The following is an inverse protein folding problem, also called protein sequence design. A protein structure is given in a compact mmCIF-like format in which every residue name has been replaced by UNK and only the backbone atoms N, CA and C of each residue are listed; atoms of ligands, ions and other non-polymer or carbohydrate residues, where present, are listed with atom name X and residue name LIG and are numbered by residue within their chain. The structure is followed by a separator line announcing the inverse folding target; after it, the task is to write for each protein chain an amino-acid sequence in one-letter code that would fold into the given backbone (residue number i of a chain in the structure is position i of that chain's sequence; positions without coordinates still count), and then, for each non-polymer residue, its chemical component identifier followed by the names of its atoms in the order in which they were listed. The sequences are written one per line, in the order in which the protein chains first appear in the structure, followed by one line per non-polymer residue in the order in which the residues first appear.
data_IF_597725989931
#
_entry.id   IF_597725989931
#
_cell.length_a   1.000
_cell.length_b   1.000
_cell.length_c   1.000
_cell.angle_alpha   90.00
_cell.angle_beta   90.00
_cell.angle_gamma   90.00
#
_symmetry.space_group_name_H-M   'P 1'
#
loop_
_entity.id
_entity.type
_entity.pdbx_description
1 polymer ?
#
# COMPACT_ATOMS: atom_id res chain seq x y z
N UNK A 1 0.81 20.48 18.33
CA UNK A 1 1.03 18.63 18.26
C UNK A 1 1.84 18.36 17.06
N UNK A 2 2.42 17.20 17.07
CA UNK A 2 3.08 16.10 16.03
C UNK A 2 1.87 15.51 15.38
N UNK A 3 1.59 15.44 14.22
CA UNK A 3 0.48 14.39 13.27
C UNK A 3 1.07 13.26 14.05
N UNK A 4 2.45 12.91 14.09
CA UNK A 4 2.50 11.47 15.43
C UNK A 4 1.68 11.12 16.61
N UNK A 5 2.14 12.08 17.53
CA UNK A 5 1.68 12.44 18.47
C UNK A 5 0.17 12.32 18.52
N UNK A 6 -0.60 13.20 17.72
CA UNK A 6 -2.37 13.53 17.18
C UNK A 6 -2.39 11.47 17.20
N UNK A 7 -1.74 11.16 16.34
CA UNK A 7 -2.22 9.58 15.61
C UNK A 7 -2.00 8.11 16.71
N UNK A 8 -0.78 9.05 17.92
CA UNK A 8 -0.75 7.38 18.70
C UNK A 8 -1.81 7.88 19.95
N UNK A 9 -2.19 9.16 20.31
CA UNK A 9 -3.75 9.31 21.01
C UNK A 9 -4.36 8.61 20.68
N UNK A 10 -4.92 8.72 19.54
CA UNK A 10 -5.97 8.45 18.82
C UNK A 10 -5.97 7.28 18.14
N UNK A 11 -4.79 6.13 18.33
CA UNK A 11 -4.37 4.86 18.15
C UNK A 11 -5.01 3.95 20.05
N UNK A 12 -3.97 4.65 20.88
CA UNK A 12 -4.40 4.40 22.35
C UNK A 12 -5.98 4.11 22.83
N UNK A 13 -6.42 5.41 22.07
CA UNK A 13 -8.00 5.30 22.13
C UNK A 13 -8.94 4.25 21.56
N UNK A 14 -8.38 3.90 19.91
CA UNK A 14 -9.26 3.21 19.69
C UNK A 14 -8.66 1.78 20.14
N UNK A 15 -7.83 1.46 20.58
CA UNK A 15 -7.13 0.12 20.74
C UNK A 15 -8.68 -0.47 22.38
N UNK A 16 -9.11 0.45 22.64
CA UNK A 16 -10.18 0.36 23.79
C UNK A 16 -11.16 0.04 23.59
N UNK A 17 -11.58 -0.08 22.08
CA UNK A 17 -12.85 -0.57 21.50
C UNK A 17 -12.75 -1.64 21.11
N UNK A 18 -11.77 -2.34 20.50
CA UNK A 18 -10.68 -3.81 20.19
C UNK A 18 -11.53 -4.97 21.44
N UNK A 19 -11.79 -6.24 21.14
CA UNK A 19 -11.83 -7.04 21.75
C UNK A 19 -10.39 -7.56 22.64
N UNK A 20 -10.79 -7.86 24.06
CA UNK A 20 -9.75 -8.51 25.09
C UNK A 20 -8.82 -9.42 24.73
N UNK A 21 -7.56 -9.32 24.34
CA UNK A 21 -6.89 -10.08 23.82
C UNK A 21 -5.41 -9.84 23.66
N UNK A 22 -4.29 -11.26 23.40
CA UNK A 22 -3.30 -10.77 23.29
C UNK A 22 -2.83 -9.46 22.68
N UNK A 23 -2.95 -9.45 21.18
CA UNK A 23 -2.56 -8.54 20.62
C UNK A 23 -2.91 -7.32 20.74
N UNK A 24 -4.50 -7.48 21.93
CA UNK A 24 -4.57 -5.94 22.20
C UNK A 24 -3.87 -5.25 23.18
N UNK A 25 -3.12 -5.97 23.83
CA UNK A 25 -2.56 -5.97 25.58
C UNK A 25 -0.85 -5.61 25.20
N UNK A 26 -0.70 -6.68 23.87
CA UNK A 26 1.17 -6.36 23.54
C UNK A 26 1.29 -4.74 22.47
N UNK A 27 -0.17 -4.35 21.70
CA UNK A 27 -0.62 -2.63 21.39
C UNK A 27 -0.49 -1.31 22.53
N UNK A 28 -1.34 -1.66 23.41
CA UNK A 28 -0.97 -0.74 24.85
C UNK A 28 0.33 -0.96 25.56
N UNK A 29 0.63 -2.33 25.37
CA UNK A 29 2.55 -2.04 26.48
C UNK A 29 3.22 -1.60 25.37
N UNK A 30 3.18 -1.76 24.08
CA UNK A 30 4.46 -1.34 23.08
C UNK A 30 4.12 0.39 22.77
N UNK A 31 3.22 0.85 23.00
CA UNK A 31 3.07 2.11 22.64
C UNK A 31 2.58 3.21 24.02
N UNK A 32 3.52 3.03 25.28
CA UNK A 32 3.62 3.02 26.36
C UNK A 32 4.92 4.36 25.89
N UNK A 33 4.56 5.14 26.42
CA UNK A 33 5.97 6.13 26.26
C UNK A 33 7.31 6.09 26.73
N UNK A 34 6.64 5.45 27.56
CA UNK A 34 8.30 5.12 28.43
C UNK A 34 9.14 3.47 27.66
N UNK A 35 8.31 3.33 26.46
CA UNK A 35 8.63 1.77 26.04
C UNK A 35 9.54 2.02 25.29
N UNK A 36 11.08 1.44 25.32
CA UNK A 36 12.26 1.66 24.54
C UNK A 36 12.11 1.23 22.96
N UNK A 37 10.85 0.18 22.70
CA UNK A 37 10.76 -0.38 21.81
C UNK A 37 9.66 0.54 20.88
N UNK A 38 9.31 1.86 21.33
CA UNK A 38 7.95 1.81 20.46
C UNK A 38 8.77 2.55 19.26
N UNK A 39 9.58 3.72 19.32
CA UNK A 39 10.14 3.88 17.95
C UNK A 39 10.32 2.75 16.86
N UNK A 40 10.76 1.53 17.01
CA UNK A 40 10.99 0.54 15.94
C UNK A 40 9.58 0.15 16.05
N UNK A 41 8.93 0.00 17.04
CA UNK A 41 7.10 -0.90 16.64
C UNK A 41 6.72 0.45 15.46
N UNK A 42 6.89 1.57 15.48
CA UNK A 42 6.27 2.99 14.62
C UNK A 42 7.00 2.42 13.51
N UNK A 43 7.78 2.43 13.32
CA UNK A 43 9.13 2.07 12.12
C UNK A 43 8.18 1.03 11.06
N UNK A 44 8.15 -0.27 11.98
CA UNK A 44 7.66 -1.62 11.72
C UNK A 44 6.30 -1.67 11.36
N UNK A 45 5.55 -1.18 11.71
CA UNK A 45 3.98 -0.24 11.72
C UNK A 45 3.13 0.47 10.66
N UNK A 46 4.74 0.91 10.34
CA UNK A 46 4.23 2.20 8.87
C UNK A 46 3.92 3.17 9.66
N UNK A 47 3.77 3.67 10.65
CA UNK A 47 2.97 5.01 11.08
C UNK A 47 3.57 5.93 10.90
N UNK A 48 4.79 5.59 11.49
CA UNK A 48 5.98 7.11 10.89
C UNK A 48 5.88 7.45 9.91
N UNK A 49 6.16 6.69 8.41
CA UNK A 49 6.25 7.17 7.18
C UNK A 49 4.97 7.25 6.46
N UNK A 50 4.04 6.94 6.73
CA UNK A 50 2.24 7.11 6.67
C UNK A 50 2.18 8.99 7.55
N UNK A 51 2.54 9.05 8.51
CA UNK A 51 2.68 10.43 8.96
C UNK A 51 3.60 11.15 8.16
N UNK A 52 4.75 11.01 7.82
CA UNK A 52 5.92 12.02 6.80
C UNK A 52 4.98 11.89 5.43
N UNK A 53 4.52 10.81 5.21
CA UNK A 53 3.62 11.01 3.88
C UNK A 53 2.14 12.21 3.82
N UNK A 54 1.97 12.26 4.97
CA UNK A 54 0.17 13.40 5.14
C UNK A 54 0.80 14.76 5.30
N UNK A 55 2.08 14.93 6.06
CA UNK A 55 2.72 15.96 6.58
C UNK A 55 3.38 16.72 5.07
N UNK A 56 4.10 15.35 4.15
CA UNK A 56 4.09 15.97 2.73
C UNK A 56 3.69 16.40 1.75
N UNK A 57 2.54 15.77 2.45
CA UNK A 57 1.16 15.84 0.77
C UNK A 57 0.28 17.50 1.33
N UNK A 58 0.23 17.70 2.56
CA UNK A 58 -0.28 18.73 3.03
C UNK A 58 0.99 19.75 3.02
N UNK A 59 2.21 19.63 2.65
CA UNK A 59 2.86 20.89 3.62
C UNK A 59 2.89 22.55 3.22
N UNK A 60 2.13 22.87 2.19
CA UNK A 60 1.44 24.33 2.03
C UNK A 60 0.69 24.82 3.20
N UNK A 61 -0.03 23.90 3.72
CA UNK A 61 -1.43 23.60 5.39
C UNK A 61 -0.78 23.82 6.53
N UNK A 62 0.71 23.25 6.22
CA UNK A 62 0.87 23.38 7.62
C UNK A 62 1.62 24.50 8.86
N UNK A 63 1.37 25.58 7.63
CA UNK A 63 1.62 27.08 8.15
C UNK A 63 0.26 27.50 9.23
N UNK A 64 -0.86 27.11 8.61
CA UNK A 64 -1.85 27.62 9.05
C UNK A 64 -2.27 26.30 10.53
N UNK A 65 -1.58 26.17 11.84
CA UNK A 65 -1.87 25.78 12.93
C UNK A 65 -3.23 25.18 13.41
N UNK A 66 -4.00 25.72 13.45
CA UNK A 66 -5.17 25.41 14.09
C UNK A 66 -6.24 24.52 12.79
N UNK A 67 -6.11 24.86 11.59
CA UNK A 67 -6.72 23.87 10.82
C UNK A 67 -5.79 22.37 10.60
N UNK A 68 -4.32 22.65 10.78
CA UNK A 68 -3.32 21.44 10.53
C UNK A 68 -3.94 20.65 11.87
N UNK A 69 -3.96 21.19 12.87
CA UNK A 69 -4.26 20.37 14.24
C UNK A 69 -5.63 19.10 14.12
N UNK A 70 -6.80 20.32 13.43
CA UNK A 70 -8.08 19.41 13.32
C UNK A 70 -7.73 18.49 11.73
N UNK A 71 -6.85 19.12 10.88
CA UNK A 71 -6.98 17.83 10.16
C UNK A 71 -6.13 16.59 10.25
N UNK A 72 -5.13 16.84 11.25
CA UNK A 72 -4.39 15.80 12.18
C UNK A 72 -5.28 14.54 12.89
N UNK A 73 -6.28 15.64 13.36
CA UNK A 73 -7.19 14.39 14.06
C UNK A 73 -7.83 13.50 13.28
N UNK A 74 -8.79 14.49 12.00
CA UNK A 74 -9.37 14.01 11.08
C UNK A 74 -8.34 12.66 10.11
N UNK A 75 -6.94 12.88 10.01
CA UNK A 75 -6.44 11.89 9.24
C UNK A 75 -5.74 10.47 10.33
N UNK A 76 -5.98 10.72 11.79
CA UNK A 76 -6.09 9.55 12.34
C UNK A 76 -6.65 8.55 12.27
N UNK A 77 -7.77 8.03 11.44
CA UNK A 77 -8.13 7.29 11.20
C UNK A 77 -8.16 6.91 10.04
N UNK A 78 -7.94 7.78 9.21
CA UNK A 78 -6.63 6.94 7.77
C UNK A 78 -5.58 6.06 7.96
N UNK A 79 -4.83 6.90 8.81
CA UNK A 79 -3.52 6.34 9.07
C UNK A 79 -3.71 4.64 9.97
N UNK A 80 -5.23 5.06 11.12
CA UNK A 80 -4.99 3.89 12.07
C UNK A 80 -5.47 2.69 11.01
N UNK A 81 -6.48 2.85 9.65
CA UNK A 81 -7.41 2.05 8.53
C UNK A 81 -5.82 1.63 8.21
N UNK A 82 -4.87 2.22 7.22
CA UNK A 82 -3.86 2.29 6.55
C UNK A 82 -2.89 1.17 7.44
N UNK A 83 -2.50 1.82 8.33
CA UNK A 83 -1.71 0.66 9.47
C UNK A 83 -2.14 -0.69 9.42
N UNK A 84 -3.27 -0.46 10.06
CA UNK A 84 -4.36 -2.28 9.46
C UNK A 84 -4.04 -2.84 8.40
N UNK A 85 -4.62 -2.09 7.13
CA UNK A 85 -4.27 -2.22 5.88
C UNK A 85 -2.40 -3.51 6.10
N UNK A 86 -1.36 -2.88 5.95
CA UNK A 86 -0.16 -3.43 5.90
C UNK A 86 -0.16 -4.70 6.79
N UNK A 87 -1.11 -4.91 7.78
CA UNK A 87 -1.19 -6.42 8.31
C UNK A 87 -1.85 -7.81 6.94
N UNK A 88 -3.28 -6.54 6.79
CA UNK A 88 -3.57 -7.64 5.98
C UNK A 88 -2.98 -7.92 4.15
N UNK A 89 -2.39 -6.44 4.22
CA UNK A 89 -1.34 -7.03 2.92
C UNK A 89 -0.41 -7.97 2.71
N UNK A 90 0.27 -8.08 4.27
CA UNK A 90 1.40 -8.91 4.72
C UNK A 90 0.49 -10.43 4.54
N UNK A 91 -0.95 -10.47 4.65
CA UNK A 91 -1.22 -12.08 4.49
C UNK A 91 -1.05 -12.57 2.60
N UNK A 92 -0.98 -11.21 1.76
CA UNK A 92 -1.20 -12.30 0.32
C UNK A 92 0.57 -12.19 0.20
N UNK A 93 1.43 -11.98 0.79
CA UNK A 93 2.76 -12.47 0.89
C UNK A 93 2.85 -14.22 0.48
N UNK A 94 3.50 -14.51 -0.54
CA UNK A 94 3.55 -15.88 -0.56
C UNK A 94 2.43 -16.10 -2.12
N UNK A 95 1.77 -15.26 -2.10
CA UNK A 95 0.41 -16.06 -2.90
C UNK A 95 0.90 -15.83 -4.65
N UNK A 96 1.58 -14.77 -4.64
CA UNK A 96 2.30 -14.79 -6.31
C UNK A 96 2.80 -15.83 -6.84
N UNK A 97 2.35 -16.30 -8.26
CA UNK A 97 2.66 -17.30 -8.75
C UNK A 97 3.01 -18.60 -8.52
N UNK A 98 1.85 -19.45 -7.35
CA UNK A 98 1.98 -19.99 -6.55
C UNK A 98 0.31 -20.38 -5.99
N UNK A 99 -0.52 -21.65 -6.26
CA UNK A 99 -1.37 -21.62 -5.56
C UNK A 99 -1.12 -21.91 -4.26
N UNK A 100 -0.60 -21.10 -3.17
CA UNK A 100 -0.54 -21.44 -1.79
C UNK A 100 -1.36 -21.33 -1.04
N UNK A 101 -1.63 -21.81 0.39
CA UNK A 101 -2.94 -22.47 1.23
C UNK A 101 -3.82 -21.18 1.95
N UNK A 102 -3.17 -20.36 1.59
CA UNK A 102 -3.36 -19.08 2.72
C UNK A 102 -4.57 -18.16 2.15
N UNK A 103 -4.33 -18.59 0.57
CA UNK A 103 -5.70 -17.56 -0.65
C UNK A 103 -6.80 -17.35 -0.57
N UNK A 104 -7.32 -18.49 0.50
CA UNK A 104 -9.23 -18.22 1.35
C UNK A 104 -8.92 -17.23 2.38
N UNK A 105 -7.82 -17.02 2.79
CA UNK A 105 -7.63 -16.38 3.71
C UNK A 105 -7.91 -14.75 3.24
N UNK A 106 -6.98 -14.32 2.93
CA UNK A 106 -7.03 -12.91 2.05
C UNK A 106 -8.86 -13.01 1.40
N UNK A 107 -8.97 -13.78 0.30
CA UNK A 107 -10.30 -14.10 -0.27
C UNK A 107 -11.95 -13.66 0.78
N UNK A 108 -11.58 -14.38 1.88
CA UNK A 108 -12.50 -14.93 2.76
C UNK A 108 -12.32 -13.16 3.43
N UNK A 109 -11.23 -12.59 3.74
CA UNK A 109 -11.51 -11.48 4.76
C UNK A 109 -11.91 -10.22 3.77
N UNK A 110 -11.33 -10.11 2.83
CA UNK A 110 -11.83 -8.80 1.22
C UNK A 110 -13.16 -9.12 1.13
N UNK A 111 -14.19 -10.22 1.22
CA UNK A 111 -14.94 -10.64 0.90
C UNK A 111 -16.42 -10.13 2.50
N UNK A 112 -15.47 -10.17 3.52
CA UNK A 112 -16.40 -9.81 4.66
C UNK A 112 -16.36 -8.54 4.47
N UNK A 113 -14.94 -7.43 4.31
CA UNK A 113 -14.86 -6.47 4.29
C UNK A 113 -15.62 -5.74 2.87
N UNK A 114 -15.70 -5.83 1.83
CA UNK A 114 -16.53 -5.71 1.22
C UNK A 114 -18.57 -5.98 1.43
N UNK A 115 -18.73 -6.98 2.22
CA UNK A 115 -20.19 -7.07 2.86
C UNK A 115 -20.67 -6.38 3.76
N UNK A 116 -19.44 -5.73 4.41
CA UNK A 116 -19.26 -4.42 5.40
C UNK A 116 -19.48 -3.17 4.73
N UNK A 117 -18.46 -2.86 3.66
CA UNK A 117 -18.91 -2.34 3.49
C UNK A 117 -20.10 -1.48 2.17
N UNK A 118 -20.78 -2.35 1.89
CA UNK A 118 -22.19 -2.77 0.90
C UNK A 118 -23.28 -2.59 1.92
N UNK A 119 -23.62 -3.37 3.25
CA UNK A 119 -24.99 -3.49 3.61
C UNK A 119 -24.39 -2.99 5.21
N UNK A 120 -23.57 -2.48 5.55
CA UNK A 120 -22.94 -2.04 7.36
C UNK A 120 -23.19 -3.50 7.84
N UNK A 121 -22.84 -4.58 7.55
CA UNK A 121 -23.29 -6.43 8.28
C UNK A 121 -22.32 -6.39 9.45
N UNK A 122 -22.94 -6.92 10.44
CA UNK A 122 -21.50 -7.39 11.45
C UNK A 122 -20.63 -8.15 11.08
N UNK A 123 -19.72 -7.53 11.60
CA UNK A 123 -18.47 -8.71 11.24
C UNK A 123 -18.38 -9.93 11.85
N UNK A 124 -18.20 -10.92 10.72
CA UNK A 124 -18.32 -12.38 11.12
C UNK A 124 -17.12 -12.87 12.36
N UNK A 125 -16.89 -12.67 13.40
CA UNK A 125 -15.81 -12.85 14.12
C UNK A 125 -15.47 -14.46 14.35
N UNK A 126 -16.60 -14.84 14.56
CA UNK A 126 -16.04 -16.53 14.38
C UNK A 126 -15.16 -17.10 13.65
N UNK A 127 -16.10 -16.48 12.15
CA UNK A 127 -15.84 -16.92 10.77
C UNK A 127 -14.09 -16.56 10.84
N UNK A 128 -13.80 -14.86 11.10
CA UNK A 128 -12.60 -14.68 11.12
C UNK A 128 -11.50 -15.35 11.85
N UNK A 129 -11.54 -15.69 13.27
CA UNK A 129 -11.12 -16.38 13.65
C UNK A 129 -10.55 -17.79 13.22
N UNK A 130 -11.67 -18.72 13.10
CA UNK A 130 -11.46 -19.37 12.30
C UNK A 130 -10.59 -19.40 11.07
N UNK A 131 -10.26 -18.83 9.78
CA UNK A 131 -9.72 -18.91 8.88
C UNK A 131 -8.14 -18.16 9.22
N UNK A 132 -8.18 -17.53 10.25
CA UNK A 132 -6.60 -17.24 10.46
C UNK A 132 -5.86 -18.32 11.23
N UNK A 133 -6.32 -19.15 11.77
CA UNK A 133 -6.59 -19.84 12.94
C UNK A 133 -4.53 -20.53 12.19
N UNK A 134 -4.86 -20.61 11.08
CA UNK A 134 -3.56 -21.49 11.01
C UNK A 134 -2.66 -20.87 9.90
N UNK A 135 -2.61 -19.51 10.34
CA UNK A 135 -1.74 -18.37 9.85
C UNK A 135 -0.64 -18.10 10.56
N UNK A 136 1.01 -18.47 10.38
CA UNK A 136 1.50 -17.76 10.80
C UNK A 136 1.94 -16.13 10.94
N UNK A 137 1.00 -15.51 11.18
CA UNK A 137 1.08 -14.06 10.20
C UNK A 137 2.16 -13.42 10.75
N UNK A 138 2.88 -13.59 12.21
CA UNK A 138 4.31 -12.75 12.34
C UNK A 138 5.53 -13.12 11.46
N UNK A 139 5.15 -14.58 10.74
CA UNK A 139 6.58 -15.12 9.91
C UNK A 139 5.68 -14.02 8.45
N UNK A 140 4.77 -13.41 7.70
CA UNK A 140 4.43 -12.78 7.17
C UNK A 140 4.45 -11.07 7.30
N UNK A 141 5.58 -11.26 7.08
CA UNK A 141 6.29 -9.25 7.28
C UNK A 141 7.17 -9.37 6.85
N UNK A 142 7.87 -8.58 6.21
CA UNK A 142 8.86 -7.78 5.39
C UNK A 142 10.04 -8.20 6.54
N UNK A 143 9.51 -7.38 7.63
CA UNK A 143 10.90 -7.60 8.50
C UNK A 143 10.15 -8.78 9.93
N UNK A 144 10.16 -9.93 9.35
CA UNK A 144 9.33 -10.76 10.55
C UNK A 144 10.29 -11.42 11.86
N UNK A 145 11.51 -10.99 11.63
CA UNK A 145 12.18 -11.33 12.57
C UNK A 145 12.67 -10.09 13.74
N UNK A 146 12.65 -9.18 13.36
CA UNK A 146 12.73 -7.89 14.19
C UNK A 146 11.04 -7.44 14.93
N UNK A 147 10.39 -7.71 14.18
CA UNK A 147 8.43 -8.17 14.78
C UNK A 147 8.51 -9.49 16.29
N UNK A 148 8.94 -10.03 15.15
CA UNK A 148 9.48 -11.43 16.26
C UNK A 148 10.42 -10.74 17.87
N UNK A 149 10.90 -9.89 17.91
CA UNK A 149 12.05 -9.97 18.85
C UNK A 149 10.89 -8.69 19.44
N UNK A 150 10.52 -7.94 18.99
CA UNK A 150 9.52 -6.83 19.84
C UNK A 150 8.17 -7.98 20.45
N UNK A 151 7.76 -8.78 19.78
CA UNK A 151 6.95 -9.90 20.59
C UNK A 151 7.25 -10.79 21.56
N UNK A 152 8.65 -11.15 21.23
CA UNK A 152 9.50 -11.89 22.54
C UNK A 152 9.75 -11.05 23.55
N UNK A 153 10.17 -9.27 23.78
CA UNK A 153 10.22 -8.67 24.57
C UNK A 153 8.97 -8.12 25.83
N UNK A 154 7.54 -8.14 24.78
CA UNK A 154 6.24 -8.66 25.45
C UNK A 154 6.30 -9.51 26.37
N UNK A 155 6.00 -11.04 25.55
CA UNK A 155 6.32 -11.97 25.94
C UNK A 155 6.42 -13.08 25.40
N UNK A 156 7.89 -13.83 25.67
CA UNK A 156 7.87 -15.16 24.73
C UNK A 156 7.21 -16.19 24.04
N UNK A 157 6.22 -16.25 24.62
CA UNK A 157 5.05 -17.21 24.34
C UNK A 157 4.03 -16.55 24.15
N UNK A 158 4.51 -15.14 23.03
CA UNK A 158 2.75 -14.99 22.70
C UNK A 158 2.57 -15.17 21.45
N UNK A 159 1.24 -15.56 21.17
CA UNK A 159 0.71 -15.68 20.33
C UNK A 159 -0.01 -14.50 19.72
N UNK A 160 0.03 -14.15 19.49
CA UNK A 160 -0.76 -12.36 18.84
C UNK A 160 -2.01 -13.03 18.05
N UNK A 161 -3.24 -12.51 18.20
CA UNK A 161 -4.33 -12.93 17.49
C UNK A 161 -4.27 -12.73 16.16
N UNK A 162 -3.83 -12.32 14.82
CA UNK A 162 -4.05 -12.22 13.52
C UNK A 162 -5.67 -11.64 13.58
N UNK A 163 -6.67 -12.21 13.90
CA UNK A 163 -7.93 -12.09 14.17
C UNK A 163 -8.42 -10.56 14.22
N UNK A 164 -7.56 -10.22 15.70
CA UNK A 164 -8.20 -9.12 16.27
C UNK A 164 -7.62 -7.72 15.13
N UNK A 165 -6.38 -8.23 15.05
CA UNK A 165 -5.67 -6.75 14.11
C UNK A 165 -6.50 -6.99 12.49
N UNK A 166 -7.28 -7.75 12.45
CA UNK A 166 -8.01 -7.86 11.08
C UNK A 166 -9.31 -7.54 11.41
N UNK A 167 -9.94 -7.78 12.10
CA UNK A 167 -11.26 -6.57 12.85
C UNK A 167 -11.08 -5.63 13.29
N UNK A 168 -9.46 -4.61 13.37
CA UNK A 168 -9.58 -3.94 14.06
C UNK A 168 -9.38 -3.25 12.87
N UNK A 169 -8.64 -3.84 11.19
CA UNK A 169 -8.94 -3.19 10.25
C UNK A 169 -10.14 -2.77 9.35
N UNK A 170 -11.19 -3.89 10.08
CA UNK A 170 -12.20 -3.72 9.49
C UNK A 170 -13.60 -2.57 10.11
N UNK A 171 -13.37 -2.47 11.25
CA UNK A 171 -13.80 -1.54 12.12
C UNK A 171 -12.91 0.15 11.91
N UNK A 172 -11.84 0.25 11.68
CA UNK A 172 -10.96 1.40 11.23
C UNK A 172 -11.60 1.84 9.74
N UNK A 173 -11.47 1.28 8.96
CA UNK A 173 -12.11 1.50 7.62
C UNK A 173 -13.24 1.96 7.50
N UNK A 174 -14.17 1.45 8.68
CA UNK A 174 -15.79 1.94 8.79
C UNK A 174 -16.06 3.33 9.35
N UNK A 175 -14.57 3.83 10.78
CA UNK A 175 -14.70 5.05 10.93
C UNK A 175 -13.70 6.12 9.78
N UNK A 176 -13.02 5.76 9.04
CA UNK A 176 -12.77 6.37 7.53
C UNK A 176 -13.93 6.90 7.06
N UNK A 177 -14.99 5.81 6.72
CA UNK A 177 -16.46 6.14 5.93
C UNK A 177 -17.22 7.00 6.73
N UNK A 178 -17.14 7.22 8.42
CA UNK A 178 -17.81 7.53 8.74
C UNK A 178 -17.66 9.57 9.17
N UNK A 179 -16.79 9.48 9.14
CA UNK A 179 -15.32 10.90 8.69
C UNK A 179 -15.58 11.74 7.73
N UNK A 180 -16.61 10.85 6.32
CA UNK A 180 -16.00 11.80 5.43
C UNK A 180 -18.20 12.53 5.38
N UNK A 181 -17.93 13.64 5.63
CA UNK A 181 -19.03 14.12 5.49
C UNK A 181 -20.23 14.41 4.61
N UNK A 182 -19.36 14.15 3.26
CA UNK A 182 -19.96 15.16 1.77
C UNK A 182 -20.57 13.25 1.21
N UNK A 183 -21.95 13.34 1.03
CA UNK A 183 -22.34 12.36 0.38
C UNK A 183 -21.84 11.46 -0.94
N UNK A 184 -21.86 12.83 -1.69
CA UNK A 184 -21.29 12.26 -3.08
C UNK A 184 -19.85 11.26 -2.81
N UNK A 185 -18.79 12.02 -2.29
CA UNK A 185 -17.55 11.87 -1.88
C UNK A 185 -17.74 10.71 -0.90
N UNK A 186 -18.23 10.54 -0.07
CA UNK A 186 -18.27 8.82 1.07
C UNK A 186 -18.48 7.82 -0.28
N UNK A 187 -19.37 7.76 -1.13
CA UNK A 187 -20.20 6.99 -2.06
C UNK A 187 -18.52 6.50 -2.88
N UNK A 188 -18.23 7.56 -3.51
CA UNK A 188 -17.27 7.63 -4.40
C UNK A 188 -15.57 6.47 -3.34
N UNK A 189 -15.41 7.57 -2.44
CA UNK A 189 -14.50 6.65 -1.62
C UNK A 189 -14.75 5.10 -1.74
N UNK A 190 -16.47 4.97 -0.58
CA UNK A 190 -16.66 3.59 -0.43
C UNK A 190 -16.74 2.22 -1.66
N UNK A 191 -17.01 3.07 -2.73
CA UNK A 191 -16.82 2.57 -4.15
C UNK A 191 -14.86 1.81 -4.75
N UNK A 192 -14.60 3.01 -4.47
CA UNK A 192 -13.02 2.58 -4.59
C UNK A 192 -12.62 1.91 -3.62
N UNK A 193 -12.72 1.70 -2.14
CA UNK A 193 -12.30 0.40 -1.05
C UNK A 193 -12.55 -0.56 -1.77
N UNK A 194 -14.21 -1.05 -2.13
CA UNK A 194 -14.93 -1.82 -2.57
C UNK A 194 -13.91 -2.52 -3.98
N UNK A 195 -13.75 -1.93 -4.79
CA UNK A 195 -13.41 -1.92 -6.06
C UNK A 195 -11.65 -2.66 -5.91
N UNK A 196 -11.19 -2.23 -4.33
CA UNK A 196 -9.25 -2.75 -4.07
C UNK A 196 -9.86 -4.35 -3.58
N UNK A 197 -10.73 -4.40 -2.57
CA UNK A 197 -10.69 -6.04 -2.12
C UNK A 197 -11.45 -6.55 -3.30
N UNK A 198 -12.38 -6.45 -4.33
CA UNK A 198 -12.81 -7.09 -5.20
C UNK A 198 -11.56 -7.40 -6.32
N UNK A 199 -10.44 -6.67 -6.88
CA UNK A 199 -9.61 -6.81 -7.27
C UNK A 199 -8.56 -7.39 -6.65
N UNK A 200 -8.47 -7.60 -5.76
CA UNK A 200 -7.45 -8.35 -4.80
C UNK A 200 -7.91 -9.86 -4.80
N UNK A 201 -9.49 -10.46 -4.37
CA UNK A 201 -9.90 -11.19 -4.97
C UNK A 201 -9.58 -12.19 -6.07
N UNK A 202 -10.04 -11.36 -6.99
CA UNK A 202 -9.56 -11.35 -8.49
C UNK A 202 -8.21 -11.99 -8.77
N UNK A 203 -6.89 -11.09 -8.07
CA UNK A 203 -5.70 -11.46 -8.61
C UNK A 203 -5.43 -12.88 -7.30
N UNK A 204 -6.14 -13.07 -6.63
CA UNK A 204 -5.85 -14.46 -5.57
C UNK A 204 -6.11 -15.85 -6.58
N UNK A 205 -7.11 -15.37 -7.24
CA UNK A 205 -7.75 -16.21 -8.14
C UNK A 205 -6.62 -17.27 -9.03
N UNK A 206 -6.42 -18.62 -9.28
CA UNK A 206 -5.28 -18.96 -10.44
C UNK A 206 -5.27 -18.69 -11.46
N UNK A 207 -4.21 -18.51 -12.23
CA UNK A 207 -4.33 -18.25 -13.87
C UNK A 207 -3.10 -17.24 -14.15
N UNK A 208 -2.43 -17.86 -15.60
CA UNK A 208 -1.56 -16.87 -16.06
C UNK A 208 -2.67 -15.78 -16.44
N UNK A 209 -2.43 -14.25 -16.09
CA UNK A 209 -2.78 -13.11 -16.56
C UNK A 209 -2.17 -12.39 -17.71
N UNK A 210 -2.45 -11.50 -18.66
CA UNK A 210 -2.00 -10.94 -19.33
C UNK A 210 -1.62 -9.35 -18.66
N UNK A 211 -0.57 -8.74 -19.61
CA UNK A 211 -0.08 -7.33 -18.60
C UNK A 211 -1.31 -6.44 -18.90
N UNK A 212 -1.91 -6.76 -19.64
CA UNK A 212 -3.49 -5.51 -19.55
C UNK A 212 -4.10 -5.67 -18.17
N UNK A 213 -4.65 -6.81 -18.38
CA UNK A 213 -5.55 -7.65 -17.27
C UNK A 213 -4.64 -7.63 -16.15
N UNK A 214 -3.45 -7.45 -15.33
CA UNK A 214 -2.57 -7.96 -14.67
C UNK A 214 -2.03 -5.68 -14.16
N UNK A 215 -2.42 -4.96 -15.24
CA UNK A 215 -2.32 -3.55 -14.62
C UNK A 215 -3.27 -2.85 -14.40
N UNK A 216 -4.81 -3.58 -14.94
CA UNK A 216 -6.03 -3.16 -14.73
C UNK A 216 -6.62 -3.43 -13.29
N UNK A 217 -5.89 -4.74 -13.00
CA UNK A 217 -6.52 -5.55 -11.40
C UNK A 217 -5.52 -4.81 -10.58
N UNK A 218 -4.46 -4.85 -10.96
CA UNK A 218 -3.25 -4.14 -9.60
C UNK A 218 -3.29 -2.59 -9.32
N UNK A 219 -3.30 -2.21 -10.23
CA UNK A 219 -3.80 -0.80 -10.38
C UNK A 219 -5.05 -0.25 -9.11
N UNK A 220 -5.89 -1.87 -9.38
CA UNK A 220 -7.30 -1.23 -8.57
C UNK A 220 -6.99 -1.68 -7.26
N UNK A 221 -6.04 -2.91 -7.42
CA UNK A 221 -5.67 -3.11 -5.72
C UNK A 221 -5.06 -2.67 -4.51
N UNK A 222 -4.72 -0.95 -5.37
CA UNK A 222 -4.16 0.12 -4.41
C UNK A 222 -4.32 0.77 -3.50
N UNK A 223 -4.10 1.28 -2.28
CA UNK A 223 -4.88 2.39 -1.53
C UNK A 223 -5.06 3.79 -1.72
N UNK A 224 -4.30 3.99 -3.01
CA UNK A 224 -4.10 5.81 -3.55
C UNK A 224 -5.36 6.47 -3.96
N UNK A 225 -6.27 5.26 -4.53
CA UNK A 225 -7.31 6.17 -4.82
C UNK A 225 -8.11 6.55 -3.51
N UNK A 226 -8.27 5.63 -2.81
CA UNK A 226 -9.42 5.91 -1.79
C UNK A 226 -8.32 6.77 -1.09
N UNK A 227 -7.32 7.16 -0.73
CA UNK A 227 -6.60 8.18 0.15
C UNK A 227 -6.64 9.15 -0.54
N UNK A 228 -5.95 9.37 -1.68
CA UNK A 228 -6.42 10.72 -2.31
C UNK A 228 -7.83 11.67 -2.07
N UNK A 229 -8.45 10.59 -2.19
CA UNK A 229 -10.07 11.35 -2.62
C UNK A 229 -10.39 11.29 -1.11
N UNK A 230 -10.23 10.62 0.00
CA UNK A 230 -10.06 11.37 1.13
C UNK A 230 -9.52 12.60 1.47
N UNK A 231 -8.16 12.71 1.14
CA UNK A 231 -7.20 14.05 1.83
C UNK A 231 -8.05 14.77 0.83
N UNK A 232 -8.67 14.85 -0.41
CA UNK A 232 -9.13 15.99 -1.07
C UNK A 232 -10.36 16.30 -0.67
N UNK A 233 -11.28 15.52 -0.54
CA UNK A 233 -12.40 15.37 0.07
C UNK A 233 -12.80 16.49 1.92
N UNK A 234 -11.36 16.23 2.59
CA UNK A 234 -11.29 16.42 3.47
C UNK A 234 -10.59 17.60 3.65
N UNK A 235 -9.70 18.06 2.64
CA UNK A 235 -9.14 19.50 2.60
C UNK A 235 -10.39 20.50 2.24
N UNK A 236 -10.98 19.74 1.17
CA UNK A 236 -12.88 20.64 0.49
C UNK A 236 -13.48 20.96 1.81
N UNK A 237 -13.76 20.26 2.92
CA UNK A 237 -14.31 19.85 4.00
C UNK A 237 -13.91 21.05 5.02
N UNK A 238 -12.73 20.98 5.29
CA UNK A 238 -12.54 22.23 6.14
C UNK A 238 -11.95 23.22 5.95
N UNK A 239 -11.42 23.31 4.78
CA UNK A 239 -10.88 24.89 3.88
C UNK A 239 -11.78 25.78 3.18
N UNK A 240 -13.06 25.17 2.49
CA UNK A 240 -13.99 25.84 2.23
C UNK A 240 -15.37 26.06 2.02
N UNK A 241 -15.46 27.18 2.57
CA UNK A 241 -16.88 27.55 3.36
C UNK A 241 -18.08 27.29 2.38
N UNK A 242 -18.10 27.54 1.10
CA UNK A 242 -18.92 27.10 0.21
C UNK A 242 -19.24 25.53 -0.70
N UNK A 243 -20.40 24.98 -0.12
CA UNK A 243 -21.22 23.44 -0.93
C UNK A 243 -20.96 23.65 -2.26
N UNK A 244 -20.77 24.86 -2.86
CA UNK A 244 -20.97 24.74 -4.34
C UNK A 244 -19.64 23.94 -4.82
N UNK A 245 -18.59 24.45 -4.42
CA UNK A 245 -17.43 24.58 -4.63
C UNK A 245 -16.66 23.24 -3.74
N UNK A 246 -17.45 22.71 -2.73
CA UNK A 246 -17.20 21.51 -2.36
C UNK A 246 -17.41 20.26 -3.11
N UNK A 247 -19.10 20.51 -3.42
CA UNK A 247 -19.67 19.75 -4.82
C UNK A 247 -18.94 19.25 -5.61
N UNK A 248 -18.31 20.81 -6.23
CA UNK A 248 -17.63 20.59 -7.52
C UNK A 248 -16.06 19.90 -7.71
N UNK A 249 -15.78 19.61 -6.21
CA UNK A 249 -14.41 18.98 -5.54
C UNK A 249 -14.44 17.53 -6.12
N UNK A 250 -15.64 17.12 -5.49
CA UNK A 250 -16.18 15.76 -5.20
C UNK A 250 -16.82 15.47 -6.41
N UNK A 251 -17.01 16.16 -7.35
CA UNK A 251 -17.87 16.04 -8.66
C UNK A 251 -17.05 15.58 -9.76
N UNK A 252 -16.08 16.64 -9.75
CA UNK A 252 -15.05 16.92 -10.79
C UNK A 252 -14.84 15.89 -11.89
N UNK A 253 -15.02 15.56 -12.92
CA UNK A 253 -14.50 14.28 -13.91
C UNK A 253 -12.80 14.50 -13.81
N UNK A 254 -12.01 15.60 -14.44
CA UNK A 254 -10.61 15.59 -14.50
C UNK A 254 -10.03 15.77 -13.13
N UNK A 255 -10.36 16.24 -12.10
CA UNK A 255 -9.96 15.76 -10.97
C UNK A 255 -9.72 14.48 -10.53
N UNK A 256 -10.91 13.72 -11.12
CA UNK A 256 -11.10 11.81 -10.91
C UNK A 256 -9.84 11.29 -11.52
N UNK A 257 -9.86 11.94 -12.83
CA UNK A 257 -8.93 11.46 -14.22
C UNK A 257 -7.41 11.19 -13.27
N UNK A 258 -7.06 13.09 -12.88
CA UNK A 258 -5.89 12.88 -11.98
C UNK A 258 -5.41 12.26 -11.24
N UNK A 259 -6.42 11.65 -10.35
CA UNK A 259 -6.29 10.57 -9.37
C UNK A 259 -5.94 9.12 -9.80
N UNK A 260 -6.52 9.34 -10.78
CA UNK A 260 -6.86 7.55 -11.56
C UNK A 260 -5.16 7.48 -12.26
N UNK A 261 -4.64 8.33 -12.79
CA UNK A 261 -3.23 8.31 -13.73
C UNK A 261 -2.31 8.19 -12.29
N UNK A 262 -2.23 8.84 -11.50
CA UNK A 262 -1.45 9.08 -10.21
C UNK A 262 -1.56 7.99 -9.72
N UNK A 263 -2.40 7.01 -9.37
CA UNK A 263 -2.90 5.58 -8.99
C UNK A 263 -1.87 4.45 -9.85
N UNK A 264 -2.28 4.43 -10.78
CA UNK A 264 -1.50 3.95 -12.15
C UNK A 264 0.14 4.51 -12.52
N UNK A 265 0.40 5.29 -12.08
CA UNK A 265 1.99 5.70 -12.00
C UNK A 265 2.69 5.63 -10.94
N UNK A 266 2.10 5.82 -9.65
CA UNK A 266 2.32 4.99 -7.96
C UNK A 266 2.76 3.45 -8.56
N UNK A 267 1.14 2.42 -8.90
CA UNK A 267 1.85 1.26 -9.09
C UNK A 267 3.02 0.52 -9.88
N UNK A 268 2.77 1.40 -10.99
CA UNK A 268 4.31 1.19 -11.95
C UNK A 268 5.72 1.15 -11.15
N UNK A 269 5.85 2.76 -10.22
CA UNK A 269 6.55 2.90 -9.76
C UNK A 269 6.82 2.23 -8.46
N UNK A 270 5.70 1.15 -8.23
CA UNK A 270 5.82 -0.07 -6.63
C UNK A 270 6.48 -0.89 -7.15
N UNK A 271 5.96 -1.45 -8.78
CA UNK A 271 6.27 -2.37 -9.24
C UNK A 271 7.89 -2.74 -9.76
N UNK A 272 8.43 -1.97 -10.79
CA UNK A 272 9.49 -1.71 -11.34
C UNK A 272 10.30 -1.20 -10.96
N UNK A 273 10.01 0.14 -10.25
CA UNK A 273 10.57 1.63 -9.66
C UNK A 273 11.34 2.26 -10.61
N UNK A 274 11.52 3.58 -10.63
CA UNK A 274 11.23 4.29 -11.13
C UNK A 274 12.98 4.46 -12.26
N UNK A 275 13.98 3.28 -12.05
CA UNK A 275 15.53 3.59 -12.73
C UNK A 275 14.88 2.78 -14.11
N UNK A 276 14.10 1.78 -14.09
CA UNK A 276 13.65 0.53 -14.75
C UNK A 276 12.76 1.73 -15.54
N UNK A 277 11.72 2.46 -14.92
CA UNK A 277 10.39 3.32 -16.27
C UNK A 277 10.75 4.19 -16.98
N UNK A 278 12.24 4.70 -16.19
CA UNK A 278 12.91 6.02 -16.95
C UNK A 278 13.83 5.36 -18.15
N UNK A 279 14.07 4.40 -18.12
CA UNK A 279 14.88 3.81 -19.06
C UNK A 279 14.68 3.77 -20.85
N UNK A 280 14.87 3.53 -21.41
CA UNK A 280 14.97 3.08 -23.34
C UNK A 280 14.85 1.83 -22.95
N UNK A 281 14.13 1.27 -24.02
CA UNK A 281 14.07 -0.45 -24.29
C UNK A 281 15.18 -1.26 -24.57
N UNK A 282 16.56 -0.14 -24.66
CA UNK A 282 17.81 -1.10 -25.10
C UNK A 282 18.59 -1.23 -23.83
N UNK A 283 18.57 -0.18 -22.87
CA UNK A 283 19.09 -0.03 -21.49
C UNK A 283 18.47 -1.30 -20.67
N UNK A 284 17.11 -0.84 -20.79
CA UNK A 284 15.91 -2.12 -20.01
C UNK A 284 17.05 -3.63 -20.46
N UNK A 285 16.62 -3.92 -21.95
CA UNK A 285 17.12 -5.25 -22.44
C UNK A 285 18.82 -5.49 -21.94
N UNK A 286 19.36 -4.68 -21.41
CA UNK A 286 21.30 -4.76 -21.17
C UNK A 286 20.97 -4.81 -19.61
N UNK A 287 20.29 -4.25 -19.11
CA UNK A 287 20.69 -4.18 -16.88
C UNK A 287 19.81 -5.98 -17.22
N UNK A 288 19.44 -6.66 -17.47
CA UNK A 288 18.80 -7.85 -17.13
C UNK A 288 19.68 -8.92 -17.83
N UNK A 289 19.96 -8.49 -19.30
CA UNK A 289 20.84 -9.72 -20.02
C UNK A 289 22.57 -9.24 -19.15
N UNK A 290 22.77 -8.45 -18.46
CA UNK A 290 24.15 -8.00 -17.82
C UNK A 290 23.75 -8.82 -16.47
N UNK A 291 22.74 -8.59 -15.76
CA UNK A 291 22.37 -9.68 -14.49
C UNK A 291 22.69 -11.27 -14.69
N UNK A 292 21.72 -11.73 -15.92
CA UNK A 292 22.00 -12.59 -16.70
C UNK A 292 23.55 -13.32 -16.38
N UNK A 293 24.16 -12.54 -17.70
CA UNK A 293 25.57 -13.16 -17.59
C UNK A 293 26.68 -12.45 -16.29
N UNK A 294 26.65 -11.85 -15.36
CA UNK A 294 27.05 -11.35 -14.21
C UNK A 294 26.79 -12.40 -13.33
N UNK A 295 25.65 -13.00 -13.26
CA UNK A 295 25.63 -14.18 -11.86
C UNK A 295 25.11 -15.46 -12.66
N UNK A 296 25.81 -16.43 -12.87
CA UNK A 296 25.05 -17.80 -13.37
C UNK A 296 24.62 -18.13 -12.41
N UNK A 297 23.53 -19.23 -12.62
CA UNK A 297 22.56 -20.08 -12.33
C UNK A 297 23.39 -21.11 -11.73
N UNK A 298 23.13 -21.70 -10.58
CA UNK A 298 23.88 -23.02 -10.28
C UNK A 298 22.65 -24.24 -10.69
N UNK A 299 23.68 -25.26 -10.90
CA UNK A 299 23.08 -26.65 -11.11
C UNK A 299 21.65 -26.79 -10.40
N UNK A 300 19.90 -27.00 -10.97
CA UNK A 300 18.97 -27.34 -10.18
C UNK A 300 17.98 -26.13 -9.82
N UNK A 301 18.72 -24.61 -9.94
CA UNK A 301 18.40 -23.42 -9.34
C UNK A 301 17.33 -23.32 -9.94
N UNK A 302 15.93 -22.62 -9.66
CA UNK A 302 14.53 -22.04 -10.17
C UNK A 302 14.85 -20.78 -10.29
N UNK A 303 14.67 -19.60 -10.86
CA UNK A 303 14.10 -18.62 -11.36
C UNK A 303 14.28 -17.43 -10.54
N UNK A 304 13.34 -18.12 -8.97
CA UNK A 304 12.60 -17.48 -8.47
C UNK A 304 14.02 -17.24 -7.35
N UNK A 305 14.44 -18.43 -6.89
CA UNK A 305 15.78 -18.30 -6.20
C UNK A 305 16.89 -17.63 -6.95
N UNK A 306 17.02 -17.74 -8.21
CA UNK A 306 18.28 -17.44 -8.91
C UNK A 306 18.24 -15.85 -9.03
N UNK A 307 16.92 -15.06 -9.17
CA UNK A 307 16.42 -13.62 -9.43
C UNK A 307 17.13 -12.84 -7.73
N UNK A 308 16.62 -13.72 -7.05
CA UNK A 308 16.74 -13.27 -5.38
C UNK A 308 18.04 -13.15 -4.96
N UNK A 309 19.23 -14.07 -5.55
CA UNK A 309 20.40 -13.67 -5.32
C UNK A 309 21.00 -13.09 -6.03
N UNK A 310 20.89 -13.23 -7.24
CA UNK A 310 21.26 -11.70 -8.67
C UNK A 310 21.21 -10.56 -7.87
N UNK A 311 19.55 -10.33 -7.54
CA UNK A 311 19.19 -9.26 -8.20
C UNK A 311 19.20 -8.22 -6.46
N UNK A 312 19.45 -8.73 -5.30
CA UNK A 312 19.52 -8.32 -3.76
C UNK A 312 20.30 -6.90 -3.74
N UNK A 313 21.20 -6.43 -4.77
CA UNK A 313 21.95 -5.44 -4.35
C UNK A 313 22.33 -4.59 -6.13
N UNK A 314 21.75 -4.68 -6.65
CA UNK A 314 21.62 -4.15 -8.05
C UNK A 314 20.28 -2.69 -7.94
N UNK A 315 20.68 -1.94 -8.26
CA UNK A 315 19.33 -0.85 -7.65
C UNK A 315 18.25 -0.75 -8.50
N UNK A 316 18.48 -1.01 -9.77
CA UNK A 316 17.34 -1.40 -11.46
C UNK A 316 16.29 -2.10 -10.55
N UNK A 317 16.34 -3.19 -9.69
CA UNK A 317 15.65 -4.47 -9.33
C UNK A 317 14.99 -4.37 -8.46
N UNK A 318 15.17 -3.10 -6.98
CA UNK A 318 15.15 -3.53 -6.07
C UNK A 318 13.61 -3.76 -5.50
N UNK A 319 12.97 -2.99 -6.29
CA UNK A 319 11.40 -3.51 -6.90
C UNK A 319 11.16 -4.87 -6.77
N UNK A 320 11.62 -5.38 -7.92
CA UNK A 320 11.07 -6.44 -8.25
C UNK A 320 11.63 -7.58 -7.37
N UNK A 321 13.05 -7.34 -6.99
CA UNK A 321 13.44 -7.91 -5.88
C UNK A 321 12.94 -8.54 -4.81
N UNK A 322 12.19 -7.70 -4.22
CA UNK A 322 11.50 -7.62 -3.32
C UNK A 322 10.27 -8.33 -3.30
N UNK A 323 9.80 -8.06 -4.33
CA UNK A 323 7.79 -9.08 -4.87
C UNK A 323 8.63 -10.35 -5.21
N UNK A 324 9.88 -10.78 -5.98
CA UNK A 324 10.14 -12.15 -5.89
C UNK A 324 10.48 -12.84 -4.59
N UNK A 325 11.27 -11.96 -3.60
CA UNK A 325 11.72 -12.77 -2.75
C UNK A 325 10.54 -12.97 -1.26
N UNK A 326 9.02 -12.01 -1.48
CA UNK A 326 8.43 -12.15 -0.60
C UNK A 326 7.08 -13.08 -1.62
N UNK A 327 7.61 -13.35 -2.47
CA UNK A 327 5.95 -13.99 -3.83
C UNK A 327 5.01 -12.87 -3.62
N UNK A 328 5.01 -11.59 -3.71
CA UNK A 328 3.99 -10.41 -4.11
C UNK A 328 3.83 -10.44 -5.53
N UNK A 329 2.42 -9.86 -5.19
CA UNK A 329 2.48 -9.86 -7.13
C UNK A 329 2.69 -8.66 -7.17
N UNK A 330 3.23 -8.79 -8.59
CA UNK A 330 4.05 -7.68 -9.89
C UNK A 330 3.58 -7.65 -11.04
N UNK A 331 3.53 -6.40 -11.74
CA UNK A 331 2.87 -6.18 -13.07
C UNK A 331 3.75 -7.17 -14.40
N UNK A 332 5.17 -6.97 -13.64
CA UNK A 332 6.58 -8.18 -14.67
C UNK A 332 6.03 -9.09 -14.69
N UNK A 333 5.33 -10.20 -13.28
CA UNK A 333 4.90 -11.03 -13.77
C UNK A 333 3.86 -11.91 -14.52
N UNK A 334 3.14 -11.39 -15.74
CA UNK A 334 2.72 -11.15 -16.96
C UNK A 334 3.43 -12.26 -17.54
N UNK A 335 2.47 -13.45 -17.79
CA UNK A 335 2.97 -14.66 -18.66
C UNK A 335 3.84 -15.25 -18.02
N UNK A 336 4.44 -15.31 -16.77
CA UNK A 336 5.11 -16.24 -16.12
C UNK A 336 4.38 -17.32 -14.92
N UNK A 337 4.97 -18.34 -15.12
CA UNK A 337 5.25 -19.76 -14.63
C UNK A 337 5.80 -19.60 -13.34
N UNK A 338 5.94 -20.43 -12.00
CA UNK A 338 7.13 -20.76 -10.83
C UNK A 338 8.35 -21.76 -11.96
N UNK A 339 8.03 -22.58 -12.76
CA UNK A 339 8.62 -23.41 -13.39
C UNK A 339 9.38 -23.27 -14.57
N UNK A 340 9.37 -22.00 -15.23
CA UNK A 340 9.84 -21.59 -16.40
C UNK A 340 11.23 -21.35 -16.03
N UNK A 341 12.21 -21.82 -17.79
CA UNK A 341 13.65 -21.61 -17.43
C UNK A 341 14.01 -20.25 -17.36
N UNK A 342 14.76 -20.43 -17.01
CA UNK A 342 15.53 -18.39 -16.29
C UNK A 342 16.00 -17.46 -17.36
N UNK A 343 16.60 -18.33 -19.01
CA UNK A 343 16.51 -17.75 -20.21
C UNK A 343 15.07 -17.10 -20.57
N UNK A 344 14.03 -18.26 -20.25
CA UNK A 344 13.03 -17.41 -20.96
C UNK A 344 12.55 -16.59 -19.97
N UNK A 345 12.19 -16.64 -18.70
CA UNK A 345 11.63 -16.02 -17.71
C UNK A 345 12.56 -14.20 -18.28
N UNK A 346 13.36 -13.99 -18.55
CA UNK A 346 14.39 -13.12 -18.57
C UNK A 346 13.80 -12.53 -19.96
N UNK A 347 14.01 -12.87 -21.15
CA UNK A 347 13.62 -12.36 -21.84
C UNK A 347 11.96 -11.84 -22.00
N UNK A 348 10.87 -12.39 -21.26
CA UNK A 348 9.63 -12.15 -20.64
C UNK A 348 9.83 -10.87 -19.84
N UNK A 349 10.61 -10.71 -18.80
CA UNK A 349 10.76 -9.53 -17.97
C UNK A 349 11.14 -8.34 -18.63
N UNK A 350 12.03 -8.46 -19.47
CA UNK A 350 12.64 -7.44 -20.71
C UNK A 350 11.42 -6.72 -21.39
N UNK A 351 10.34 -7.92 -21.92
CA UNK A 351 9.48 -7.58 -22.79
C UNK A 351 8.05 -6.62 -21.56
N UNK A 352 8.06 -7.41 -20.59
CA UNK A 352 7.27 -6.60 -19.77
C UNK A 352 7.65 -5.14 -19.37
N UNK A 353 8.66 -5.16 -18.38
CA UNK A 353 9.14 -4.10 -18.22
C UNK A 353 9.16 -2.75 -19.40
N UNK A 354 9.67 -3.44 -20.59
CA UNK A 354 9.52 -2.23 -21.82
C UNK A 354 8.02 -1.98 -22.13
N UNK A 355 6.86 -2.49 -21.91
CA UNK A 355 5.57 -2.42 -22.14
C UNK A 355 5.38 -1.71 -21.26
N UNK A 356 5.60 -1.48 -19.65
CA UNK A 356 5.15 -1.13 -18.72
C UNK A 356 5.69 0.12 -18.37
N UNK A 357 7.31 0.03 -19.01
CA UNK A 357 7.87 1.75 -18.95
C UNK A 357 7.51 2.21 -20.23
N UNK A 358 6.67 1.94 -20.89
CA UNK A 358 6.21 2.86 -21.96
C UNK A 358 4.80 3.55 -21.48
N UNK A 359 3.50 2.26 -20.65
CA UNK A 359 3.13 2.82 -20.43
C UNK A 359 2.78 3.87 -19.44
N UNK A 360 3.59 3.82 -18.85
CA UNK A 360 4.07 4.45 -17.60
C UNK A 360 4.22 6.02 -18.21
N UNK A 361 5.16 5.70 -19.07
CA UNK A 361 5.61 7.47 -19.67
C UNK A 361 4.50 7.69 -20.95
N UNK A 362 3.25 7.21 -21.08
CA UNK A 362 1.98 7.61 -21.89
C UNK A 362 1.16 8.54 -20.49
N UNK A 363 0.92 7.68 -19.54
CA UNK A 363 0.53 8.07 -18.44
C UNK A 363 0.90 9.67 -17.76
N UNK A 364 2.17 9.85 -17.70
CA UNK A 364 3.38 10.69 -16.67
C UNK A 364 2.79 12.24 -17.70
N UNK A 365 2.73 11.66 -18.98
CA UNK A 365 2.64 12.86 -20.07
C UNK A 365 1.27 13.98 -19.79
N UNK A 366 -0.01 13.00 -19.65
CA UNK A 366 -1.13 12.68 -19.08
C UNK A 366 -1.34 13.95 -17.96
N UNK A 367 -0.81 12.82 -17.33
CA UNK A 367 -0.87 13.32 -15.52
C UNK A 367 -0.08 15.24 -15.55
N UNK A 368 0.90 14.97 -16.33
CA UNK A 368 1.61 16.32 -16.34
C UNK A 368 0.51 17.42 -17.00
N UNK A 369 -0.01 17.32 -18.15
CA UNK A 369 -0.71 18.08 -19.06
C UNK A 369 -1.87 18.48 -18.08
N UNK A 370 -2.92 17.54 -17.09
CA UNK A 370 -4.08 17.44 -16.76
C UNK A 370 -3.76 18.57 -15.53
N UNK A 371 -2.87 18.18 -15.06
CA UNK A 371 -1.78 18.97 -13.58
C UNK A 371 -1.63 20.16 -13.93
N UNK A 372 -1.40 20.79 -14.84
CA UNK A 372 -1.13 21.99 -15.81
C UNK A 372 -2.48 22.66 -16.06
N UNK A 373 -3.13 21.66 -16.48
CA UNK A 373 -4.59 22.12 -16.94
C UNK A 373 -5.51 23.00 -15.80
N UNK A 374 -5.78 22.00 -14.34
CA UNK A 374 -6.45 21.88 -13.51
C UNK A 374 -5.73 23.22 -12.17
N UNK A 375 -4.42 23.12 -12.01
CA UNK A 375 -4.00 24.28 -11.84
C UNK A 375 -4.06 26.05 -12.46
N UNK A 376 -4.97 26.00 -13.47
CA UNK A 376 -5.11 27.07 -13.29
C UNK A 376 -6.21 27.53 -13.08
N UNK A 377 -7.17 26.67 -12.49
CA UNK A 377 -8.28 27.67 -11.94
C UNK A 377 -7.92 27.26 -10.48
N UNK A 378 -7.95 28.28 -9.38
CA UNK A 378 -7.48 28.52 -8.02
C UNK A 378 -8.23 27.22 -7.03
N UNK A 379 -9.00 27.25 -7.50
CA UNK A 379 -10.07 26.22 -6.70
C UNK A 379 -9.03 24.59 -6.53
N UNK A 380 -8.62 24.41 -7.83
CA UNK A 380 -8.06 23.05 -7.66
C UNK A 380 -6.42 23.17 -7.70
N UNK A 381 -5.84 24.13 -7.04
CA UNK A 381 -4.51 24.37 -6.69
C UNK A 381 -4.04 23.19 -5.87
N UNK A 382 -4.97 23.30 -4.30
CA UNK A 382 -4.31 22.68 -3.36
C UNK A 382 -5.02 20.89 -3.56
N UNK A 383 -6.00 20.33 -4.44
CA UNK A 383 -6.01 19.12 -4.44
C UNK A 383 -5.17 18.82 -5.62
N UNK A 384 -5.03 19.67 -6.83
CA UNK A 384 -3.99 19.05 -7.24
C UNK A 384 -2.34 18.51 -6.44
N UNK A 385 -2.25 19.83 -5.70
CA UNK A 385 -0.72 19.57 -4.74
C UNK A 385 -0.55 18.73 -4.53
N UNK A 386 -1.61 18.14 -3.35
CA UNK A 386 -1.80 16.74 -2.74
C UNK A 386 -1.54 15.83 -3.97
N UNK A 387 -1.92 15.52 -4.52
CA UNK A 387 -2.36 14.42 -5.82
C UNK A 387 -0.22 14.13 -6.45
N UNK A 388 0.03 15.38 -7.45
CA UNK A 388 1.18 15.17 -7.56
C UNK A 388 2.25 14.99 -6.65
N UNK A 389 2.08 15.87 -5.08
CA UNK A 389 3.10 15.10 -3.72
C UNK A 389 2.79 14.02 -3.56
N UNK A 390 1.85 13.05 -3.95
CA UNK A 390 1.31 11.49 -3.74
C UNK A 390 2.32 10.80 -5.00
N UNK A 391 2.81 11.21 -5.91
CA UNK A 391 3.68 10.25 -6.63
C UNK A 391 5.02 10.73 -6.88
N UNK A 392 5.42 12.39 -6.39
CA UNK A 392 6.83 12.42 -6.12
C UNK A 392 7.46 12.04 -4.61
N UNK A 393 6.53 11.52 -3.61
CA UNK A 393 6.81 10.49 -2.90
C UNK A 393 7.29 9.77 -2.91
N UNK A 394 6.35 8.50 -3.62
CA UNK A 394 6.01 7.23 -3.98
C UNK A 394 8.04 7.14 -5.07
N UNK A 395 8.03 8.19 -6.10
CA UNK A 395 8.83 8.18 -6.35
C UNK A 395 10.61 8.45 -6.02
N UNK A 396 10.57 8.95 -4.94
CA UNK A 396 11.90 9.08 -3.60
C UNK A 396 11.86 7.85 -3.19
N UNK A 397 10.67 7.28 -2.63
CA UNK A 397 10.47 6.35 -1.67
C UNK A 397 11.13 5.32 -2.35
N UNK A 398 10.59 5.07 -3.35
CA UNK A 398 10.72 3.39 -4.51
C UNK A 398 11.89 3.68 -5.21
N UNK A 399 12.97 4.55 -5.23
CA UNK A 399 14.01 4.65 -5.76
C UNK A 399 15.00 3.75 -4.39
N UNK A 400 14.99 3.89 -3.36
CA UNK A 400 16.33 3.49 -2.40
C UNK A 400 15.61 1.84 -1.99
N UNK A 401 16.55 0.85 -1.27
CA UNK A 401 17.04 -0.45 -1.31
C UNK A 401 14.88 -0.24 -0.27
N UNK A 402 14.55 -1.52 -0.35
CA UNK A 402 13.21 -1.73 0.58
C UNK A 402 13.67 -2.40 2.28
N UNK A 403 14.71 -2.36 2.18
CA UNK A 403 15.50 -2.63 3.45
C UNK A 403 16.05 -1.35 4.20
N UNK A 404 15.75 0.05 3.46
CA UNK A 404 16.11 1.43 4.22
C UNK A 404 14.94 1.73 4.45
N UNK A 405 15.42 2.68 5.85
CA UNK A 405 14.06 3.26 6.23
C UNK A 405 13.44 4.19 4.93
N UNK A 406 14.10 4.75 4.20
CA UNK A 406 13.77 5.39 3.33
C UNK A 406 13.02 4.80 1.98
N UNK A 407 13.15 3.80 1.84
CA UNK A 407 12.83 2.61 0.85
C UNK A 407 11.45 1.75 0.78
N UNK A 408 10.75 1.79 1.97
CA UNK A 408 9.30 1.02 2.19
C UNK A 408 8.88 1.88 3.24
N UNK A 409 7.38 2.06 3.01
CA UNK A 409 6.69 2.38 4.68
C UNK A 409 6.21 1.25 5.26
N UNK A 410 6.92 -0.07 5.76
CA UNK A 410 7.19 -0.73 6.77
C UNK A 410 7.91 -1.43 6.09
N UNK A 411 9.65 -1.14 7.51
CA UNK A 411 10.94 -0.95 6.53
C UNK A 411 11.34 -2.47 6.72
N UNK A 412 11.71 -3.27 5.96
CA UNK A 412 12.45 -4.74 6.06
C UNK A 412 13.26 -4.47 6.83
N UNK A 413 14.07 -3.30 7.10
CA UNK A 413 15.88 -3.47 7.09
C UNK A 413 16.14 -4.19 8.06
N UNK A 414 17.60 -5.13 7.13
CA UNK A 414 18.31 -6.28 7.58
C UNK A 414 19.79 -5.44 8.86
#
# INVERSE_FOLDING_TARGET
MTMLQTCLVSYRTFLQRLPPSQYTDFCRWVLQPTNPLLTEFLHLSSLTQMCSLFTYLYGPATNDLAHWDHLCAEFSSLLLYQRYEVVSDNLAMGLALSAAAHGEVVTTFNTMLIDVLTDTAPIALPRLQQIVAAVPWLDQHLAAERYRAIVQAFRADADLEAWVALSANIVACRDVLSQILHPVANARIRQSLIARYYAMNTLCSPGVRSIEELLALQTATMLVIPTLEYCVNLWSQIYLDDRTDQNRIATDPKLRMLINDANSLVRCLNDCGPLLLSADAQTIAQHYRHLHQSVPAHDDEDWLAWFVRAADRVPHFFRLHKDVAFREFNLLFAGLTAEQPIPSVIEQLISNTQTIAQHYQIILRHFEAASQQLNQTPLYSIPVGIITRMVTFHQQLYANHYGDIMGEYAVAAG
#
